data_IF_453300870339
#
_entry.id   IF_453300870339
#
_cell.length_a   1.000
_cell.length_b   1.000
_cell.length_c   1.000
_cell.angle_alpha   90.00
_cell.angle_beta   90.00
_cell.angle_gamma   90.00
#
_symmetry.space_group_name_H-M   'P 1'
#
loop_
_entity.id
_entity.type
_entity.pdbx_description
1 polymer ?
#
# COMPACT_ATOMS: atom_id res chain seq x y z
N UNK A 1 32.29 -37.71 -37.42
CA UNK A 1 31.99 -36.80 -35.87
C UNK A 1 31.04 -35.85 -35.85
N UNK A 2 29.53 -36.35 -35.95
CA UNK A 2 28.79 -34.66 -35.67
C UNK A 2 28.36 -34.46 -34.03
N UNK A 3 28.84 -33.43 -34.14
CA UNK A 3 28.62 -32.67 -32.79
C UNK A 3 27.28 -31.83 -32.71
N UNK A 4 26.28 -32.57 -31.32
CA UNK A 4 25.42 -32.51 -31.41
C UNK A 4 24.83 -30.92 -30.43
N UNK A 5 24.86 -29.56 -30.93
CA UNK A 5 24.53 -29.13 -29.76
C UNK A 5 23.33 -28.83 -28.85
N UNK A 6 23.39 -29.18 -28.31
CA UNK A 6 22.19 -28.57 -27.27
C UNK A 6 21.55 -27.56 -26.69
N UNK A 7 20.91 -26.80 -27.53
CA UNK A 7 20.25 -25.50 -26.91
C UNK A 7 19.23 -25.77 -25.65
N UNK A 8 19.90 -25.16 -24.66
CA UNK A 8 19.12 -25.06 -23.50
C UNK A 8 17.91 -23.55 -23.65
N UNK A 9 16.90 -24.07 -24.04
CA UNK A 9 15.90 -23.01 -23.91
C UNK A 9 15.82 -23.12 -22.27
N UNK A 10 16.33 -22.09 -21.97
CA UNK A 10 15.85 -21.33 -20.77
C UNK A 10 14.37 -21.06 -20.71
N UNK A 11 13.37 -21.51 -20.84
CA UNK A 11 11.87 -21.25 -20.18
C UNK A 11 12.08 -20.61 -19.04
N UNK A 12 12.41 -18.97 -19.14
CA UNK A 12 12.04 -17.81 -18.05
C UNK A 12 10.57 -18.02 -17.35
N UNK A 13 10.53 -18.81 -16.29
CA UNK A 13 8.74 -18.75 -15.83
C UNK A 13 8.69 -16.80 -15.48
N UNK A 14 7.21 -16.49 -15.42
CA UNK A 14 6.75 -15.49 -15.31
C UNK A 14 7.48 -15.22 -13.56
N UNK A 15 8.28 -14.36 -13.27
CA UNK A 15 8.39 -14.28 -12.12
C UNK A 15 7.39 -13.61 -10.76
N UNK A 16 6.24 -14.40 -10.46
CA UNK A 16 5.33 -13.70 -9.60
C UNK A 16 6.26 -12.86 -8.70
N UNK A 17 6.30 -11.41 -8.73
CA UNK A 17 6.83 -10.45 -8.00
C UNK A 17 5.74 -10.27 -6.28
N UNK A 18 6.16 -10.96 -5.69
CA UNK A 18 5.65 -11.16 -4.25
C UNK A 18 5.56 -10.06 -3.78
N UNK A 19 4.78 -9.05 -3.00
CA UNK A 19 4.98 -8.05 -2.21
C UNK A 19 6.43 -8.14 -1.51
N UNK A 20 6.82 -6.94 -1.64
CA UNK A 20 8.26 -6.78 -0.71
C UNK A 20 7.91 -6.38 0.62
N UNK A 21 7.85 -7.06 1.41
CA UNK A 21 7.88 -6.88 2.85
C UNK A 21 8.90 -6.50 4.14
N UNK A 22 9.02 -4.88 3.75
CA UNK A 22 10.34 -4.00 4.37
C UNK A 22 10.92 -5.05 5.90
N UNK A 23 11.73 -5.45 5.56
CA UNK A 23 12.70 -6.01 6.91
C UNK A 23 12.93 -5.02 7.96
N UNK A 24 12.91 -3.83 7.94
CA UNK A 24 12.63 -2.50 9.17
C UNK A 24 11.07 -2.63 9.11
N UNK A 25 10.78 -2.43 10.73
CA UNK A 25 9.21 -1.95 10.51
C UNK A 25 9.44 -0.58 10.37
N UNK A 26 8.14 -0.34 9.70
CA UNK A 26 7.36 1.18 9.71
C UNK A 26 7.25 1.59 11.38
N UNK A 27 7.16 2.89 11.75
CA UNK A 27 6.64 3.36 12.63
C UNK A 27 5.45 4.09 12.25
N UNK A 28 4.50 3.60 13.35
CA UNK A 28 3.29 4.93 12.94
C UNK A 28 2.08 4.69 13.95
N UNK A 29 1.65 5.95 14.37
CA UNK A 29 0.80 6.22 15.80
C UNK A 29 1.35 5.48 16.76
N UNK A 30 2.58 5.63 17.56
CA UNK A 30 3.59 4.33 18.09
C UNK A 30 3.39 2.84 17.75
N UNK A 31 2.90 2.16 17.00
CA UNK A 31 2.82 0.76 16.53
C UNK A 31 3.82 0.55 15.46
N UNK A 32 4.77 -0.59 15.71
CA UNK A 32 5.74 -0.88 14.62
C UNK A 32 4.61 -1.96 13.70
N UNK A 33 4.58 -1.76 12.02
CA UNK A 33 4.09 -1.79 11.38
C UNK A 33 5.24 -2.69 10.71
N UNK A 34 4.33 -4.09 9.93
CA UNK A 34 4.80 -4.55 8.66
C UNK A 34 4.35 -4.24 7.41
N UNK A 35 5.17 -3.49 6.57
CA UNK A 35 4.55 -3.12 5.05
C UNK A 35 4.93 -3.96 4.30
N UNK A 36 3.56 -3.59 3.65
CA UNK A 36 4.02 -4.24 1.96
C UNK A 36 3.93 -3.12 0.94
N UNK A 37 4.41 -2.86 -0.09
CA UNK A 37 4.59 -2.01 -0.81
C UNK A 37 3.64 -2.19 -2.50
N UNK A 38 3.02 -1.16 -2.86
CA UNK A 38 2.30 -1.07 -3.90
C UNK A 38 3.04 -0.03 -4.52
N UNK A 39 4.06 -0.52 -5.34
CA UNK A 39 5.27 0.45 -6.35
C UNK A 39 5.04 0.53 -8.11
N UNK A 40 4.22 -0.77 -8.25
CA UNK A 40 3.88 -0.75 -9.15
C UNK A 40 2.26 -0.62 -9.75
N UNK A 41 1.82 0.20 -11.19
CA UNK A 41 0.32 0.01 -11.60
C UNK A 41 -0.87 -0.98 -11.34
N UNK A 42 -0.06 -2.09 -11.49
CA UNK A 42 -0.80 -3.55 -11.10
C UNK A 42 -1.18 -3.77 -9.87
N UNK A 43 -0.34 -3.81 -8.78
CA UNK A 43 -0.10 -3.97 -7.56
C UNK A 43 -0.33 -2.53 -7.13
N UNK A 44 -0.68 -1.50 -7.21
CA UNK A 44 -1.93 0.11 -6.95
C UNK A 44 -3.74 -0.42 -7.18
N UNK A 45 -3.35 -1.10 -7.96
CA UNK A 45 -4.97 -1.55 -9.39
C UNK A 45 -5.38 -2.41 -8.13
N UNK A 46 -4.54 -3.84 -8.24
CA UNK A 46 -5.26 -4.73 -6.76
C UNK A 46 -5.62 -4.90 -5.87
N UNK A 47 -4.20 -3.26 -5.02
CA UNK A 47 -4.59 -3.02 -3.52
C UNK A 47 -4.25 -4.27 -2.76
N UNK A 48 -5.29 -3.95 -1.48
CA UNK A 48 -6.07 -5.72 -1.34
C UNK A 48 -7.14 -5.99 -0.82
N UNK A 49 -7.62 -5.75 -2.44
CA UNK A 49 -8.75 -6.54 -2.87
C UNK A 49 -8.92 -7.60 -2.50
N UNK A 50 -10.00 -8.84 -2.25
CA UNK A 50 -10.15 -9.91 -2.25
C UNK A 50 -9.48 -10.69 -0.91
N UNK A 51 -8.86 -9.93 -0.08
CA UNK A 51 -8.39 -10.01 1.37
C UNK A 51 -9.61 -10.58 2.67
N UNK A 52 -9.95 -11.27 3.13
CA UNK A 52 -10.45 -11.72 4.01
C UNK A 52 -10.18 -10.79 5.66
N UNK A 53 -8.73 -10.84 5.68
CA UNK A 53 -8.33 -10.17 6.88
C UNK A 53 -6.81 -9.24 6.67
N UNK A 54 -6.77 -8.64 7.40
CA UNK A 54 -5.38 -7.70 7.75
C UNK A 54 -4.78 -7.48 8.96
N UNK A 55 -3.61 -8.50 9.54
CA UNK A 55 -3.36 -8.47 10.92
C UNK A 55 -2.93 -6.84 11.68
N UNK A 56 -3.36 -6.61 12.94
CA UNK A 56 -3.59 -5.03 13.30
C UNK A 56 -1.98 -4.20 13.42
N UNK A 57 -1.05 -5.07 13.12
CA UNK A 57 0.21 -4.75 12.78
C UNK A 57 0.89 -4.87 11.61
N UNK A 58 0.35 -4.81 10.57
CA UNK A 58 0.27 -4.81 8.75
C UNK A 58 -0.49 -3.79 8.14
N UNK A 59 0.47 -3.27 6.82
CA UNK A 59 -0.41 -2.23 6.20
C UNK A 59 0.29 -2.16 4.80
N UNK A 60 -0.64 -1.63 3.88
CA UNK A 60 0.28 -1.54 2.75
C UNK A 60 0.27 0.10 2.04
N UNK A 61 1.30 0.26 1.44
CA UNK A 61 2.00 1.57 1.41
C UNK A 61 2.15 1.84 -0.35
N UNK A 62 1.08 2.49 -0.36
CA UNK A 62 1.32 3.08 -1.77
C UNK A 62 2.22 3.67 -2.32
N UNK A 63 3.21 4.05 -3.25
CA UNK A 63 3.83 5.13 -3.44
C UNK A 63 3.40 5.34 -5.30
N UNK A 64 3.32 6.42 -5.31
CA UNK A 64 3.51 7.46 -6.09
C UNK A 64 4.36 8.37 -6.95
N UNK A 65 4.12 8.41 -8.59
CA UNK A 65 5.38 9.05 -8.74
C UNK A 65 5.65 10.49 -8.32
N UNK A 66 4.47 11.14 -8.55
CA UNK A 66 4.29 12.59 -8.46
C UNK A 66 3.59 12.84 -7.13
N UNK A 67 3.39 13.66 -6.71
CA UNK A 67 2.36 14.62 -5.54
C UNK A 67 1.18 14.98 -6.46
N UNK A 68 -0.10 14.26 -6.17
CA UNK A 68 -1.59 14.30 -6.77
C UNK A 68 -2.68 14.01 -5.26
N UNK A 69 -4.08 14.14 -6.37
CA UNK A 69 -5.12 13.78 -5.49
C UNK A 69 -5.83 12.61 -5.57
N UNK A 70 -4.66 11.69 -5.24
CA UNK A 70 -4.87 10.13 -5.78
C UNK A 70 -6.32 9.67 -4.86
N UNK A 71 -7.49 9.63 -5.75
CA UNK A 71 -8.46 8.34 -5.24
C UNK A 71 -8.34 7.21 -5.15
N UNK A 72 -9.36 6.88 -3.96
CA UNK A 72 -9.58 5.20 -3.56
C UNK A 72 -10.54 5.23 -3.37
N UNK A 73 -11.36 3.84 -3.61
CA UNK A 73 -12.31 2.97 -3.56
C UNK A 73 -12.46 1.38 -2.67
N UNK A 74 -13.61 1.58 -2.54
CA UNK A 74 -13.69 -0.32 -1.72
C UNK A 74 -13.78 -0.77 -2.89
N UNK A 75 -13.14 -1.11 -3.94
CA UNK A 75 -13.70 -2.22 -5.33
C UNK A 75 -13.26 -3.36 -4.84
N UNK A 76 -14.10 -4.54 -4.56
CA UNK A 76 -13.44 -5.61 -4.42
C UNK A 76 -12.99 -6.35 -2.84
N UNK A 77 -12.97 -5.19 -1.58
CA UNK A 77 -12.70 -5.16 -0.27
C UNK A 77 -13.85 -6.35 0.29
N UNK A 78 -13.07 -7.08 1.04
CA UNK A 78 -14.20 -7.55 1.81
C UNK A 78 -14.15 -7.02 3.06
N UNK A 79 -13.04 -6.17 3.63
CA UNK A 79 -12.87 -5.86 5.01
C UNK A 79 -12.89 -4.35 5.01
N UNK A 80 -13.55 -3.26 5.72
CA UNK A 80 -13.12 -2.20 6.22
C UNK A 80 -11.50 -1.74 6.80
N UNK A 81 -11.66 -0.64 6.39
CA UNK A 81 -10.03 0.15 6.35
C UNK A 81 -10.25 1.67 6.72
N UNK A 82 -9.08 1.43 7.43
CA UNK A 82 -8.81 3.17 7.39
C UNK A 82 -7.68 3.82 6.26
N UNK A 83 -7.87 4.66 5.91
CA UNK A 83 -7.19 5.21 4.76
C UNK A 83 -6.45 6.71 5.12
N UNK A 84 -5.10 6.05 4.72
CA UNK A 84 -4.43 7.77 5.28
C UNK A 84 -3.84 8.39 3.99
N UNK A 85 -3.98 9.29 3.70
CA UNK A 85 -2.88 10.25 2.24
C UNK A 85 -1.60 10.94 3.45
N UNK A 86 -0.72 10.34 2.70
CA UNK A 86 0.47 11.39 2.90
C UNK A 86 1.42 12.38 2.55
N UNK A 87 1.74 12.91 2.84
CA UNK A 87 2.97 13.79 1.86
C UNK A 87 4.15 13.10 1.53
N UNK A 88 4.61 13.95 0.89
CA UNK A 88 6.53 13.71 0.02
C UNK A 88 7.05 13.06 1.58
N UNK A 89 6.83 13.82 2.56
CA UNK A 89 7.52 13.04 3.75
C UNK A 89 7.39 12.83 4.90
N UNK A 90 5.99 11.77 4.27
CA UNK A 90 5.28 10.45 5.08
C UNK A 90 4.58 11.13 6.24
N UNK A 91 4.66 12.60 6.49
CA UNK A 91 3.15 13.18 7.33
C UNK A 91 1.79 12.83 6.93
N UNK A 92 0.71 12.66 7.37
CA UNK A 92 -0.55 12.53 7.69
C UNK A 92 -0.93 13.98 7.07
N UNK A 93 -1.78 14.00 5.48
CA UNK A 93 -2.28 15.12 5.15
C UNK A 93 -4.17 15.17 5.29
N UNK A 94 -4.86 13.84 5.03
CA UNK A 94 -5.80 13.45 5.39
C UNK A 94 -6.15 11.90 5.72
N UNK A 95 -7.26 11.86 6.78
CA UNK A 95 -7.84 10.35 7.04
C UNK A 95 -9.04 10.21 6.67
N UNK A 96 -9.49 8.81 6.05
CA UNK A 96 -10.77 8.54 5.71
C UNK A 96 -10.90 7.01 6.89
N UNK A 97 -11.29 7.40 7.44
CA UNK A 97 -11.56 6.32 8.77
C UNK A 97 -12.93 5.16 8.80
N UNK A 98 -12.40 3.69 8.95
CA UNK A 98 -13.39 3.22 9.11
C UNK A 98 -14.40 2.55 7.37
N UNK A 99 -13.86 2.72 6.90
CA UNK A 99 -14.53 2.53 5.56
C UNK A 99 -14.32 1.71 5.19
N UNK A 100 -15.99 1.61 4.85
CA UNK A 100 -16.36 0.58 4.86
C UNK A 100 -16.73 -0.37 3.30
N UNK A 101 -16.53 -1.32 2.75
CA UNK A 101 -16.98 -2.01 1.59
C UNK A 101 -18.32 -2.25 1.28
N UNK A 102 -19.16 -1.46 1.74
CA UNK A 102 -20.25 -1.22 0.88
C UNK A 102 -20.31 -0.21 0.88
N UNK A 103 -19.28 0.92 0.72
CA UNK A 103 -18.92 2.35 0.22
C UNK A 103 -18.91 2.36 -1.34
N UNK A 104 -18.39 1.67 -2.10
CA UNK A 104 -18.22 1.31 -3.15
C UNK A 104 -19.65 1.42 -4.06
N UNK A 105 -19.84 1.78 -4.68
CA UNK A 105 -18.44 2.77 -5.98
C UNK A 105 -17.92 4.34 -5.27
N UNK A 106 -18.04 4.74 -3.80
CA UNK A 106 -17.74 5.92 -4.03
C UNK A 106 -16.71 6.08 -3.81
N UNK A 107 -15.65 7.00 -4.18
CA UNK A 107 -14.62 7.24 -4.31
C UNK A 107 -13.97 8.47 -3.26
N UNK A 108 -12.94 8.03 -2.63
CA UNK A 108 -12.29 9.15 -1.40
C UNK A 108 -11.41 9.96 -1.86
N UNK A 109 -11.11 10.94 -1.53
CA UNK A 109 -10.37 12.02 -1.94
C UNK A 109 -9.39 13.04 -0.65
N UNK A 110 -8.27 13.18 -0.78
CA UNK A 110 -7.69 14.40 -0.14
C UNK A 110 -8.01 15.28 -0.56
N UNK A 111 -8.30 16.05 0.71
CA UNK A 111 -8.22 17.99 0.11
C UNK A 111 -7.08 18.38 -0.53
N UNK A 112 -5.62 17.81 -0.74
CA UNK A 112 -4.91 18.30 -0.81
C UNK A 112 -3.63 17.31 -1.37
N UNK A 113 -2.61 17.76 -2.10
CA UNK A 113 -1.53 16.46 -3.22
C UNK A 113 -0.95 15.76 -1.64
N UNK A 114 -0.95 14.17 -2.09
CA UNK A 114 -0.59 13.04 -1.54
C UNK A 114 0.38 12.61 -2.22
N UNK A 115 1.89 12.27 -1.70
CA UNK A 115 2.80 11.06 -2.39
C UNK A 115 2.35 9.63 -2.24
N UNK A 116 2.03 9.89 -1.12
CA UNK A 116 2.03 7.64 -0.36
C UNK A 116 0.17 7.59 -0.10
N UNK A 117 -0.12 6.44 -0.16
CA UNK A 117 -1.35 6.33 0.56
C UNK A 117 -1.13 5.23 1.33
N UNK A 118 -1.64 5.38 2.82
CA UNK A 118 -1.78 3.86 3.82
C UNK A 118 -2.78 3.48 4.12
N UNK A 119 -2.59 1.78 3.60
CA UNK A 119 -4.08 1.61 4.08
C UNK A 119 -3.99 0.14 5.73
N UNK A 120 -4.70 0.17 6.25
CA UNK A 120 -4.77 -0.31 7.92
C UNK A 120 -6.25 -0.64 7.82
N UNK A 121 -5.74 -1.76 8.71
CA UNK A 121 -7.66 -2.14 9.45
C UNK A 121 -7.98 -1.55 9.90
N UNK A 122 -9.66 -1.16 9.92
CA UNK A 122 -10.52 -0.18 10.38
C UNK A 122 -10.28 -0.17 11.52
N UNK A 123 -10.29 0.88 12.28
CA UNK A 123 -10.15 1.39 13.60
C UNK A 123 -8.52 1.69 14.22
N UNK A 124 -7.71 1.85 13.30
CA UNK A 124 -6.43 1.81 13.46
C UNK A 124 -6.30 3.44 14.36
N UNK A 125 -7.21 4.53 12.94
CA UNK A 125 -6.93 5.99 13.44
C UNK A 125 -6.92 5.95 14.93
N UNK A 126 -8.43 5.73 15.42
CA UNK A 126 -8.69 5.90 16.42
C UNK A 126 -8.29 5.21 17.62
N UNK A 127 -7.53 3.75 17.34
CA UNK A 127 -7.13 3.23 18.45
C UNK A 127 -5.73 4.15 18.94
N UNK A 128 -5.15 4.46 18.02
CA UNK A 128 -3.57 4.63 18.17
C UNK A 128 -3.43 6.18 17.98
N UNK A 129 -4.52 7.11 18.10
CA UNK A 129 -4.68 8.57 17.99
C UNK A 129 -4.43 8.69 16.80
N UNK A 130 -4.37 8.37 15.25
CA UNK A 130 -3.44 9.22 14.02
C UNK A 130 -4.48 9.94 13.63
N UNK A 131 -4.10 11.29 13.34
CA UNK A 131 -4.79 12.24 12.41
C UNK A 131 -3.73 13.29 11.57
N UNK A 132 -4.23 13.70 10.91
CA UNK A 132 -3.85 15.10 9.86
C UNK A 132 -2.38 15.09 10.71
N UNK A 133 -1.41 15.18 10.34
CA UNK A 133 0.42 15.84 10.81
C UNK A 133 0.54 14.45 11.47
N UNK A 134 0.25 13.52 11.85
CA UNK A 134 0.82 12.11 12.50
C UNK A 134 2.04 11.77 11.52
N UNK A 135 3.09 11.63 11.88
CA UNK A 135 4.39 10.90 11.01
C UNK A 135 4.21 9.34 10.57
N UNK A 136 4.38 9.18 9.92
CA UNK A 136 4.83 7.51 9.37
C UNK A 136 6.71 7.80 9.46
N UNK A 137 7.15 6.64 9.73
CA UNK A 137 8.82 6.78 10.00
C UNK A 137 9.24 5.91 9.12
N UNK A 138 9.58 5.67 8.34
CA UNK A 138 10.49 4.58 7.57
C UNK A 138 12.22 4.82 7.51
N UNK A 139 12.93 3.72 7.42
CA UNK A 139 14.10 4.21 6.84
C UNK A 139 14.31 4.84 5.54
N UNK A 140 13.47 3.95 4.80
CA UNK A 140 13.24 4.66 3.18
C UNK A 140 12.03 4.14 2.71
N UNK A 141 11.45 5.37 2.11
CA UNK A 141 9.91 5.43 1.46
C UNK A 141 10.49 4.74 0.19
N UNK A 142 9.57 3.72 -0.31
CA UNK A 142 10.08 2.77 -1.67
C UNK A 142 9.68 3.89 -2.70
N UNK A 143 10.34 3.57 -4.03
CA UNK A 143 10.19 4.15 -4.97
C UNK A 143 9.48 3.42 -6.29
N UNK A 144 8.93 4.35 -6.82
CA UNK A 144 8.00 4.01 -7.77
C UNK A 144 8.44 3.21 -8.92
N UNK A 145 8.17 1.98 -9.24
CA UNK A 145 9.20 1.32 -10.97
C UNK A 145 7.88 0.80 -11.46
N UNK A 146 8.09 1.23 -12.67
CA UNK A 146 7.02 1.13 -13.91
C UNK A 146 6.93 -0.05 -13.87
#
# INVERSE_FOLDING_TARGET
MAGLLLYAYRTTLPQTVLPQVSPEGALFGGVSLSLEFATTSAARERGLSGRTDLPATSAMLFAFPRDDRYGFWMKGMLIPLDIFWLDAQGRVVHVAAEVSPASYPHVFYPPVPARYVLETMAGFARTHAVATGTQLTLQKFPTVTQ
#
